data_IF_158784185944
#
_entry.id   IF_158784185944
#
_cell.length_a   1.000
_cell.length_b   1.000
_cell.length_c   1.000
_cell.angle_alpha   90.00
_cell.angle_beta   90.00
_cell.angle_gamma   90.00
#
_symmetry.space_group_name_H-M   'P 1'
#
loop_
_entity.id
_entity.type
_entity.pdbx_description
1 polymer ?
#
# COMPACT_ATOMS: atom_id res chain seq x y z
N UNK A 1 -25.11 6.45 -13.65
CA UNK A 1 -24.94 4.65 -13.60
C UNK A 1 -24.21 4.45 -13.10
N UNK A 2 -22.56 4.82 -12.93
CA UNK A 2 -21.40 4.59 -12.47
C UNK A 2 -21.10 3.78 -10.88
N UNK A 3 -21.53 4.53 -9.86
CA UNK A 3 -21.29 4.61 -8.80
C UNK A 3 -22.08 3.14 -8.14
N UNK A 4 -23.10 2.46 -8.75
CA UNK A 4 -23.07 0.78 -8.29
C UNK A 4 -22.21 -0.01 -8.65
N UNK A 5 -21.51 0.24 -9.69
CA UNK A 5 -20.91 -0.79 -10.31
C UNK A 5 -19.47 -1.36 -9.38
N UNK A 6 -18.67 -0.14 -9.42
CA UNK A 6 -17.88 -0.05 -8.63
C UNK A 6 -18.03 -0.06 -7.34
N UNK A 7 -19.06 0.08 -6.31
CA UNK A 7 -19.54 -0.73 -5.14
C UNK A 7 -19.22 -2.13 -5.02
N UNK A 8 -20.57 -2.75 -6.21
CA UNK A 8 -20.43 -4.23 -6.42
C UNK A 8 -18.97 -4.82 -6.58
N UNK A 9 -17.88 -4.21 -6.77
CA UNK A 9 -16.76 -4.64 -7.60
C UNK A 9 -15.83 -4.54 -6.11
N UNK A 10 -15.98 -3.10 -5.39
CA UNK A 10 -15.37 -3.16 -4.10
C UNK A 10 -15.94 -4.33 -2.73
N UNK A 11 -16.86 -4.49 -3.09
CA UNK A 11 -17.59 -5.41 -2.01
C UNK A 11 -17.16 -6.66 -2.23
N UNK A 12 -17.35 -7.28 -3.35
CA UNK A 12 -16.37 -8.91 -4.14
C UNK A 12 -15.29 -8.94 -3.89
N UNK A 13 -14.21 -7.93 -4.07
CA UNK A 13 -12.87 -7.49 -3.67
C UNK A 13 -12.59 -7.62 -1.87
N UNK A 14 -13.46 -7.42 -1.23
CA UNK A 14 -13.86 -7.45 0.12
C UNK A 14 -13.58 -8.59 0.90
N UNK A 15 -14.09 -9.40 0.02
CA UNK A 15 -14.04 -11.34 0.19
C UNK A 15 -12.66 -11.64 0.19
N UNK A 16 -11.89 -11.44 -0.52
CA UNK A 16 -10.59 -11.80 -0.70
C UNK A 16 -9.68 -11.61 0.72
N UNK A 17 -8.59 -12.73 1.02
CA UNK A 17 -8.10 -12.60 2.22
C UNK A 17 -7.29 -11.45 1.90
N UNK A 18 -6.85 -10.66 2.68
CA UNK A 18 -5.84 -9.71 2.58
C UNK A 18 -4.88 -9.04 3.85
N UNK A 19 -3.76 -8.85 3.71
CA UNK A 19 -3.37 -8.07 4.89
C UNK A 19 -3.42 -6.81 5.01
N UNK A 20 -2.88 -5.94 6.21
CA UNK A 20 -2.66 -4.46 6.03
C UNK A 20 -0.76 -4.29 5.81
N UNK A 21 -0.49 -3.64 5.14
CA UNK A 21 0.81 -3.52 5.13
C UNK A 21 1.56 -2.22 5.14
N UNK A 22 2.13 -1.55 5.61
CA UNK A 22 2.93 -0.43 5.27
C UNK A 22 4.23 -0.47 4.30
N UNK A 23 3.97 0.29 3.27
CA UNK A 23 4.90 0.45 2.33
C UNK A 23 5.68 1.54 2.58
N UNK A 24 7.23 1.77 2.44
CA UNK A 24 7.92 2.63 2.90
C UNK A 24 9.18 3.04 2.07
N UNK A 25 9.68 4.13 1.60
CA UNK A 25 10.73 4.74 0.78
C UNK A 25 11.48 5.51 1.64
N UNK A 26 12.76 5.99 1.14
CA UNK A 26 13.66 7.18 1.37
C UNK A 26 14.53 7.83 0.40
N UNK A 27 15.10 8.78 -0.03
CA UNK A 27 15.84 9.39 -0.77
C UNK A 27 16.17 10.62 0.01
N UNK A 28 17.29 10.94 -0.50
CA UNK A 28 18.12 12.08 0.70
C UNK A 28 17.88 11.89 1.81
N UNK A 29 17.49 13.23 2.41
CA UNK A 29 16.77 13.74 3.57
C UNK A 29 15.45 13.62 3.73
N UNK A 30 15.17 12.72 2.85
CA UNK A 30 13.23 12.74 2.41
C UNK A 30 12.75 11.33 2.98
N UNK A 31 11.43 11.06 3.49
CA UNK A 31 11.19 9.86 3.72
C UNK A 31 9.50 9.37 3.59
N UNK A 32 9.13 8.45 3.16
CA UNK A 32 7.48 8.61 3.34
C UNK A 32 6.96 7.01 3.87
N UNK A 33 5.83 7.08 3.30
CA UNK A 33 5.17 5.72 3.60
C UNK A 33 3.26 5.85 3.53
N UNK A 34 3.40 4.44 2.84
CA UNK A 34 1.69 4.47 2.32
C UNK A 34 1.49 3.16 3.11
N UNK A 35 -0.26 2.99 3.65
CA UNK A 35 -0.65 1.87 3.84
C UNK A 35 -0.88 1.79 2.41
N UNK A 36 -0.86 -0.34 2.41
CA UNK A 36 -1.25 -0.54 1.30
C UNK A 36 -1.95 -1.84 1.41
N UNK A 37 -3.27 -2.59 0.77
CA UNK A 37 -3.69 -3.98 0.97
C UNK A 37 -3.77 -4.93 -0.24
N UNK A 38 -3.06 -4.27 -1.20
CA UNK A 38 -2.83 -5.49 -2.63
C UNK A 38 -1.27 -5.67 -2.78
N UNK A 39 -1.24 -6.69 -1.53
CA UNK A 39 0.20 -7.28 -1.97
C UNK A 39 0.26 -8.70 -2.19
N UNK A 40 0.58 -9.45 -3.25
CA UNK A 40 1.12 -10.55 -3.54
C UNK A 40 2.49 -11.35 -4.20
N UNK A 41 2.58 -12.35 -3.88
CA UNK A 41 3.61 -12.45 -3.72
C UNK A 41 3.90 -13.42 -5.64
N UNK A 42 4.72 -12.89 -6.39
CA UNK A 42 4.96 -13.32 -7.45
C UNK A 42 5.90 -14.15 -7.79
N UNK A 43 6.87 -14.49 -7.12
CA UNK A 43 8.17 -15.38 -7.20
C UNK A 43 8.67 -15.69 -5.67
N UNK A 44 9.15 -17.11 -5.51
CA UNK A 44 10.21 -17.49 -4.65
C UNK A 44 11.41 -17.59 -4.91
N UNK A 45 11.88 -17.95 -6.23
CA UNK A 45 13.39 -17.75 -6.46
C UNK A 45 13.30 -17.01 -7.73
N UNK A 46 14.10 -16.25 -7.94
CA UNK A 46 13.97 -14.98 -6.62
C UNK A 46 12.71 -14.64 -5.79
N UNK A 47 12.99 -14.03 -4.92
CA UNK A 47 11.59 -13.45 -3.85
C UNK A 47 11.06 -12.18 -4.54
N UNK A 48 10.14 -12.33 -5.02
CA UNK A 48 9.34 -11.24 -5.53
C UNK A 48 7.96 -10.59 -5.33
N UNK A 49 7.67 -9.64 -4.89
CA UNK A 49 6.66 -9.23 -4.50
C UNK A 49 6.05 -8.28 -5.65
N UNK A 50 4.41 -7.82 -5.60
CA UNK A 50 4.03 -7.35 -6.73
C UNK A 50 3.03 -6.19 -5.73
N UNK A 51 2.92 -4.99 -5.50
CA UNK A 51 1.98 -4.50 -4.99
C UNK A 51 1.34 -3.27 -5.75
N UNK A 52 0.01 -3.39 -5.72
CA UNK A 52 -0.76 -2.02 -6.40
C UNK A 52 -1.23 -1.06 -5.30
N UNK A 53 -0.34 0.16 -6.18
CA UNK A 53 -0.12 1.46 -4.94
C UNK A 53 -1.19 2.57 -5.84
N UNK A 54 -1.62 3.26 -5.00
CA UNK A 54 -1.96 4.66 -5.42
C UNK A 54 -1.35 5.34 -6.29
N UNK A 55 -1.87 5.95 -7.45
CA UNK A 55 -0.57 7.25 -8.41
C UNK A 55 -1.19 7.83 -7.69
N UNK A 56 0.01 8.95 -7.58
CA UNK A 56 0.51 10.68 -7.34
C UNK A 56 0.37 10.22 -5.40
N UNK A 57 0.99 9.52 -5.21
CA UNK A 57 1.25 9.64 -3.15
C UNK A 57 2.69 10.10 -3.74
N UNK A 58 2.88 10.23 -2.44
CA UNK A 58 4.18 11.60 -2.15
C UNK A 58 5.46 10.37 -2.17
N UNK A 59 4.78 9.44 -1.93
CA UNK A 59 6.30 8.15 -1.69
C UNK A 59 6.49 7.96 -3.27
N UNK A 60 5.24 7.96 -4.29
CA UNK A 60 6.04 7.65 -5.68
C UNK A 60 7.26 8.10 -6.17
N UNK A 61 8.07 9.42 -6.10
CA UNK A 61 9.21 10.01 -6.30
C UNK A 61 10.13 9.42 -5.25
N UNK A 62 9.89 9.35 -4.15
CA UNK A 62 10.67 8.46 -3.04
C UNK A 62 11.35 6.96 -3.40
N UNK A 63 10.24 6.63 -3.88
CA UNK A 63 10.66 5.21 -4.93
C UNK A 63 10.75 4.73 -5.98
N UNK A 64 11.57 6.00 -6.92
CA UNK A 64 11.43 6.45 -7.93
C UNK A 64 12.81 6.61 -7.96
N UNK A 65 12.92 7.33 -7.20
CA UNK A 65 14.82 8.08 -7.11
C UNK A 65 15.67 7.19 -6.29
N UNK A 66 15.07 6.25 -5.12
CA UNK A 66 15.56 5.72 -4.55
C UNK A 66 15.98 4.10 -5.08
N UNK A 67 14.89 3.79 -6.12
CA UNK A 67 15.13 2.50 -6.72
C UNK A 67 14.72 1.70 -5.56
N UNK A 68 14.25 1.96 -4.26
CA UNK A 68 14.11 1.07 -2.90
C UNK A 68 12.88 0.93 -3.17
N UNK A 69 12.67 0.16 -1.50
CA UNK A 69 11.39 0.30 -1.13
C UNK A 69 10.78 -0.85 0.11
N UNK A 70 11.02 -0.99 1.15
CA UNK A 70 10.58 -1.94 2.32
C UNK A 70 8.89 -2.35 2.47
N UNK A 71 8.39 -3.29 2.95
CA UNK A 71 6.88 -3.49 3.41
C UNK A 71 7.50 -4.22 4.71
N UNK A 72 6.34 -3.21 5.91
CA UNK A 72 6.15 -3.76 7.00
C UNK A 72 4.92 -4.57 6.76
N UNK A 73 4.59 -5.82 7.88
CA UNK A 73 3.23 -6.40 7.48
C UNK A 73 2.90 -5.61 9.38
N UNK A 74 1.54 -5.49 9.45
CA UNK A 74 0.80 -5.00 10.06
C UNK A 74 -0.50 -5.76 11.02
N UNK A 75 0.11 -5.17 11.95
CA UNK A 75 -1.01 -6.61 12.78
C UNK A 75 -2.15 -5.73 13.69
N UNK A 76 -3.44 -6.78 13.78
CA UNK A 76 -4.58 -5.74 14.57
C UNK A 76 -3.95 -4.80 15.63
N UNK A 77 -2.94 -4.46 16.17
CA UNK A 77 -2.67 -4.02 17.36
C UNK A 77 -1.81 -2.62 16.58
N UNK A 78 -1.87 -2.41 15.70
CA UNK A 78 -0.64 -1.41 15.27
C UNK A 78 -1.09 0.06 15.05
N UNK A 79 -2.38 0.09 15.85
CA UNK A 79 -3.43 1.39 15.68
C UNK A 79 -2.34 2.97 15.35
N UNK A 80 -1.27 2.91 16.08
CA UNK A 80 -0.72 4.17 15.94
C UNK A 80 -0.11 4.13 14.75
N UNK A 81 0.86 3.04 13.68
CA UNK A 81 1.07 3.24 12.51
C UNK A 81 -0.04 3.70 11.66
N UNK A 82 -1.41 3.05 11.92
CA UNK A 82 -2.15 3.05 11.32
C UNK A 82 -2.89 4.33 11.32
N UNK A 83 -3.25 5.06 12.23
CA UNK A 83 -3.47 6.43 12.66
C UNK A 83 -2.46 7.42 12.05
N UNK A 84 -1.55 7.26 11.99
CA UNK A 84 -0.11 7.78 11.33
C UNK A 84 0.08 7.98 9.70
N UNK A 85 -0.03 7.35 9.42
CA UNK A 85 0.10 6.66 7.84
C UNK A 85 -1.63 6.54 7.21
N UNK A 86 -2.58 6.85 7.92
CA UNK A 86 -3.98 6.91 7.31
C UNK A 86 -4.09 8.30 6.69
N UNK A 87 -3.57 8.31 5.00
CA UNK A 87 -4.16 9.54 4.80
C UNK A 87 -5.17 10.04 4.68
N UNK A 88 -5.07 12.01 4.25
CA UNK A 88 -6.08 12.71 4.35
C UNK A 88 -7.05 12.11 2.97
N UNK A 89 -6.31 11.43 2.22
CA UNK A 89 -6.57 10.88 0.88
C UNK A 89 -7.73 9.90 0.39
N UNK A 90 -8.96 10.15 1.49
CA UNK A 90 -9.56 8.90 1.64
C UNK A 90 -10.72 10.45 1.12
N UNK A 91 -11.04 10.74 0.37
CA UNK A 91 -12.73 11.13 -0.52
C UNK A 91 -12.57 11.01 -1.68
#
# INVERSE_FOLDING_TARGET
MSQSEDQVVQSALGLFPSGLYLMTAAFDDQRGGMLVHSVQCCGTDPALLCIAARKGHQIDPLIRDSRSFALGVLGSGDRLIERRFRGKDAA
#
